data_IF_384228655561
#
_entry.id   IF_384228655561
#
_cell.length_a   1.000
_cell.length_b   1.000
_cell.length_c   1.000
_cell.angle_alpha   90.00
_cell.angle_beta   90.00
_cell.angle_gamma   90.00
#
_symmetry.space_group_name_H-M   'P 1'
#
loop_
_entity.id
_entity.type
_entity.pdbx_description
1 polymer ?
#
# COMPACT_ATOMS: atom_id res chain seq x y z
N UNK A 1 -12.56 -19.29 20.80
CA UNK A 1 -12.79 -18.16 20.44
C UNK A 1 -11.66 -17.69 19.47
N UNK A 2 -12.20 -16.75 18.50
CA UNK A 2 -11.04 -16.06 17.12
C UNK A 2 -9.56 -15.41 18.03
N UNK A 3 -8.52 -15.83 17.89
CA UNK A 3 -7.32 -15.12 18.30
C UNK A 3 -7.12 -13.24 17.75
N UNK A 4 -6.74 -12.59 18.56
CA UNK A 4 -6.76 -11.61 18.33
C UNK A 4 -5.10 -11.18 18.09
N UNK A 5 -5.11 -10.38 16.81
CA UNK A 5 -4.06 -10.41 15.84
C UNK A 5 -3.37 -8.52 16.15
N UNK A 6 -2.69 -8.30 16.43
CA UNK A 6 -1.77 -7.02 16.74
C UNK A 6 -0.25 -6.75 16.00
N UNK A 7 -0.28 -5.32 15.39
CA UNK A 7 0.93 -4.85 14.73
C UNK A 7 2.38 -5.16 15.37
N UNK A 8 3.38 -5.35 15.71
CA UNK A 8 4.70 -5.36 16.12
C UNK A 8 5.52 -4.78 15.31
N UNK A 9 5.53 -4.60 14.60
CA UNK A 9 6.85 -3.89 13.43
C UNK A 9 6.08 -3.37 12.32
N UNK A 10 6.93 -2.62 11.94
CA UNK A 10 6.70 -1.33 10.76
C UNK A 10 7.66 -1.45 9.63
N UNK A 11 7.50 -1.29 7.79
CA UNK A 11 8.79 -1.06 7.57
C UNK A 11 7.92 -0.19 6.55
N UNK A 12 8.70 0.59 5.67
CA UNK A 12 8.72 1.66 4.34
C UNK A 12 9.43 2.00 3.35
N UNK A 13 9.12 2.04 2.32
CA UNK A 13 9.94 3.08 1.29
C UNK A 13 9.40 3.38 0.54
N UNK A 14 9.43 4.97 0.61
CA UNK A 14 8.67 5.93 -0.24
C UNK A 14 8.82 6.93 -1.16
N UNK A 15 8.41 7.38 -1.96
CA UNK A 15 8.87 8.70 -2.66
C UNK A 15 9.54 10.12 -1.50
N UNK A 16 9.23 9.95 -0.19
CA UNK A 16 9.30 10.66 0.87
C UNK A 16 10.01 10.17 1.67
N UNK A 17 10.47 9.16 1.63
CA UNK A 17 11.51 8.81 2.78
C UNK A 17 11.80 7.17 2.62
N UNK A 18 13.19 7.00 2.67
CA UNK A 18 13.50 5.66 2.85
C UNK A 18 13.23 5.29 3.60
N UNK A 19 12.73 5.24 4.75
CA UNK A 19 12.29 4.10 6.08
C UNK A 19 11.05 4.63 6.94
N UNK A 20 10.53 4.02 7.44
CA UNK A 20 9.16 4.51 8.06
C UNK A 20 9.49 5.89 8.94
N UNK A 21 10.65 6.50 9.33
CA UNK A 21 10.65 7.50 10.47
C UNK A 21 10.67 8.69 9.48
N UNK A 22 11.45 8.57 8.51
CA UNK A 22 11.52 9.67 7.14
C UNK A 22 10.16 10.20 6.70
N UNK A 23 9.77 8.80 6.12
CA UNK A 23 8.35 9.10 5.30
C UNK A 23 7.19 9.67 6.21
N UNK A 24 7.47 9.19 7.60
CA UNK A 24 6.33 10.03 8.73
C UNK A 24 6.32 11.21 8.97
N UNK A 25 7.90 11.67 8.90
CA UNK A 25 8.14 12.92 8.76
C UNK A 25 8.16 13.39 7.62
N UNK A 26 8.17 12.98 6.56
CA UNK A 26 7.34 13.75 5.33
C UNK A 26 6.17 14.04 5.42
N UNK A 27 5.12 13.01 5.59
CA UNK A 27 3.84 13.24 6.32
C UNK A 27 3.19 14.50 6.66
N UNK A 28 4.10 14.40 7.83
CA UNK A 28 3.70 15.66 8.83
C UNK A 28 4.02 17.15 8.18
N UNK A 29 5.37 17.08 7.75
CA UNK A 29 5.64 17.79 6.79
C UNK A 29 4.83 18.07 5.38
N UNK A 30 3.97 17.93 5.43
CA UNK A 30 2.90 17.98 3.77
C UNK A 30 4.34 17.80 2.88
N UNK A 31 4.99 16.79 2.51
CA UNK A 31 6.15 16.64 1.48
C UNK A 31 5.30 16.25 0.55
N UNK A 32 5.79 16.68 -0.68
CA UNK A 32 5.24 15.78 -1.90
C UNK A 32 6.28 15.26 -2.38
N UNK A 33 6.37 13.98 -2.55
CA UNK A 33 7.52 13.16 -3.15
C UNK A 33 7.40 13.02 -4.85
N UNK A 34 5.98 13.65 -5.53
CA UNK A 34 6.47 13.69 -6.69
C UNK A 34 7.49 14.61 -7.35
N UNK A 35 7.59 14.31 -8.66
CA UNK A 35 8.49 15.04 -9.03
C UNK A 35 8.77 14.83 -10.87
N UNK A 36 9.82 15.50 -11.42
CA UNK A 36 9.46 15.11 -12.86
C UNK A 36 10.87 13.51 -12.63
N UNK A 37 9.92 12.67 -13.53
CA UNK A 37 10.95 11.73 -14.04
C UNK A 37 12.45 11.67 -14.20
N UNK A 38 12.99 10.75 -13.28
CA UNK A 38 14.60 11.18 -13.64
C UNK A 38 15.27 9.95 -13.93
N UNK A 39 14.22 8.74 -13.84
CA UNK A 39 14.88 7.37 -14.14
C UNK A 39 14.98 7.32 -15.59
N UNK A 40 14.29 7.97 -16.58
CA UNK A 40 14.78 7.14 -18.20
C UNK A 40 14.08 9.30 -18.45
N UNK A 41 14.33 9.43 -20.55
CA UNK A 41 13.92 10.21 -21.38
C UNK A 41 12.79 10.11 -21.37
N UNK A 42 11.85 10.99 -20.79
CA UNK A 42 10.16 11.52 -20.80
C UNK A 42 10.01 12.64 -22.18
N UNK A 43 11.01 12.92 -22.47
CA UNK A 43 11.08 14.02 -24.19
C UNK A 43 9.90 13.81 -24.75
N UNK A 44 9.66 12.76 -25.27
CA UNK A 44 8.70 11.76 -26.17
C UNK A 44 7.31 11.47 -25.64
N UNK A 45 7.07 11.70 -23.78
CA UNK A 45 5.92 11.23 -23.52
C UNK A 45 5.10 12.41 -22.73
N UNK A 46 3.77 12.14 -22.99
CA UNK A 46 2.80 13.34 -21.85
C UNK A 46 3.01 13.46 -20.97
N UNK A 47 2.90 12.34 -20.39
CA UNK A 47 3.11 12.24 -18.90
C UNK A 47 4.58 12.08 -18.34
N UNK A 48 5.26 13.20 -17.33
CA UNK A 48 6.45 13.77 -17.19
C UNK A 48 6.81 13.68 -15.51
N UNK A 49 5.98 13.21 -14.73
CA UNK A 49 6.07 13.17 -13.15
C UNK A 49 5.65 11.84 -12.70
N UNK A 50 6.51 11.47 -11.70
CA UNK A 50 6.33 10.58 -11.02
C UNK A 50 6.21 10.14 -9.44
N UNK A 51 6.34 9.21 -8.66
CA UNK A 51 6.92 9.62 -7.62
C UNK A 51 7.51 8.12 -6.89
N UNK A 52 9.08 8.57 -7.67
CA UNK A 52 10.27 7.88 -7.54
C UNK A 52 11.18 7.95 -6.23
N UNK A 53 11.74 7.04 -5.74
CA UNK A 53 12.34 6.55 -4.56
C UNK A 53 12.97 7.79 -4.65
N UNK A 54 13.85 8.48 -3.55
CA UNK A 54 14.74 9.66 -3.66
C UNK A 54 15.66 9.12 -2.88
N UNK A 55 17.13 9.46 -3.60
CA UNK A 55 18.60 9.11 -2.54
C UNK A 55 18.49 8.02 -2.27
N UNK A 56 18.20 6.50 -3.14
CA UNK A 56 18.18 5.58 -2.83
C UNK A 56 18.98 4.70 -3.65
N UNK A 57 19.97 3.57 -2.76
CA UNK A 57 20.69 3.01 -3.45
C UNK A 57 20.72 1.47 -2.90
N UNK A 58 19.82 0.49 -3.46
CA UNK A 58 19.83 -0.65 -3.18
C UNK A 58 21.25 -1.58 -2.33
N UNK A 59 22.40 -0.91 -2.59
CA UNK A 59 23.20 -1.57 -1.80
C UNK A 59 23.72 -1.21 -0.57
N UNK A 60 23.22 0.25 -0.08
CA UNK A 60 23.31 0.34 1.04
C UNK A 60 22.61 -0.83 1.87
N UNK A 61 21.61 -1.38 1.75
CA UNK A 61 20.80 -2.30 2.64
C UNK A 61 20.51 -3.62 2.22
N UNK A 62 21.44 -4.39 0.90
CA UNK A 62 21.07 -5.33 0.68
C UNK A 62 23.11 -5.52 -0.37
N UNK A 63 23.42 -7.28 -0.20
CA UNK A 63 24.55 -7.62 -0.90
C UNK A 63 24.44 -6.95 -1.99
N UNK A 64 25.35 -6.33 -2.57
CA UNK A 64 25.72 -6.03 -4.03
C UNK A 64 25.11 -7.85 -5.21
N UNK A 65 25.89 -8.92 -4.77
CA UNK A 65 25.74 -9.90 -5.20
C UNK A 65 23.94 -10.70 -5.41
N UNK A 66 22.84 -9.99 -4.50
CA UNK A 66 22.07 -10.23 -4.23
C UNK A 66 20.85 -9.25 -4.80
N UNK A 67 20.88 -7.81 -4.92
CA UNK A 67 20.66 -7.04 -5.66
C UNK A 67 21.06 -7.34 -7.18
N UNK A 68 21.70 -7.87 -7.94
CA UNK A 68 21.40 -8.48 -9.30
C UNK A 68 20.80 -9.38 -9.46
N UNK A 69 20.54 -10.01 -8.67
CA UNK A 69 19.31 -11.32 -8.74
C UNK A 69 17.90 -11.16 -8.73
N UNK A 70 17.79 -9.83 -8.46
CA UNK A 70 16.46 -9.27 -7.66
C UNK A 70 15.89 -7.68 -8.41
N UNK A 71 14.66 -8.04 -9.24
CA UNK A 71 14.39 -6.32 -9.68
C UNK A 71 13.64 -5.52 -9.03
N UNK A 72 13.61 -4.68 -8.82
CA UNK A 72 13.59 -3.28 -7.98
C UNK A 72 12.32 -3.69 -7.02
N UNK A 73 11.04 -4.05 -7.27
CA UNK A 73 10.43 -4.16 -6.78
C UNK A 73 10.55 -5.20 -5.53
N UNK A 74 11.13 -6.43 -5.76
CA UNK A 74 12.07 -7.36 -4.77
C UNK A 74 12.45 -6.44 -3.81
N UNK A 75 13.50 -6.04 -4.12
CA UNK A 75 14.55 -5.16 -3.16
C UNK A 75 13.80 -4.49 -2.54
N UNK A 76 12.77 -3.22 -2.71
CA UNK A 76 11.90 -2.74 -2.27
C UNK A 76 11.25 -3.65 -1.04
N UNK A 77 10.71 -4.56 -1.57
CA UNK A 77 9.81 -5.51 -0.91
C UNK A 77 10.84 -5.99 0.29
N UNK A 78 11.93 -6.46 0.58
CA UNK A 78 13.06 -7.21 1.59
C UNK A 78 13.63 -6.24 2.06
N UNK A 79 13.84 -5.12 1.72
CA UNK A 79 14.41 -3.89 2.61
C UNK A 79 13.50 -3.56 3.24
N UNK A 80 11.79 -3.01 2.76
CA UNK A 80 10.94 -2.58 4.07
C UNK A 80 10.71 -3.79 5.10
N UNK A 81 10.69 -5.28 4.72
CA UNK A 81 10.81 -6.64 5.10
C UNK A 81 11.47 -6.24 6.41
N UNK A 82 12.55 -6.06 6.01
CA UNK A 82 14.10 -6.00 6.69
C UNK A 82 13.79 -5.25 7.64
N UNK A 83 13.24 -4.04 8.01
CA UNK A 83 12.94 -2.68 8.47
C UNK A 83 11.75 -3.14 9.61
N UNK A 84 10.89 -3.25 9.03
CA UNK A 84 9.73 -4.27 9.82
C UNK A 84 10.33 -5.47 11.13
N UNK A 85 11.17 -6.11 10.77
CA UNK A 85 11.84 -7.20 11.52
C UNK A 85 12.31 -7.07 12.55
N UNK A 86 13.49 -6.08 12.03
CA UNK A 86 14.17 -4.90 13.04
C UNK A 86 13.17 -4.05 14.16
N UNK A 87 12.77 -3.71 13.41
CA UNK A 87 11.44 -2.65 14.36
C UNK A 87 10.33 -3.63 15.86
N UNK A 88 10.01 -4.77 14.81
CA UNK A 88 9.56 -5.48 16.14
C UNK A 88 10.39 -6.20 16.96
N UNK A 89 11.44 -6.14 16.58
CA UNK A 89 12.63 -6.94 17.98
C UNK A 89 11.90 -8.36 17.74
N UNK A 90 11.33 -9.28 16.59
CA UNK A 90 11.01 -10.49 16.78
C UNK A 90 12.65 -11.30 16.63
N UNK A 91 12.94 -12.41 17.11
CA UNK A 91 14.36 -13.05 17.34
C UNK A 91 13.57 -14.63 16.61
N UNK A 92 14.47 -14.05 15.04
CA UNK A 92 14.18 -15.22 14.21
C UNK A 92 14.21 -16.56 14.64
N UNK A 93 15.49 -17.11 15.20
CA UNK A 93 15.45 -18.80 15.56
C UNK A 93 15.28 -18.22 17.01
N UNK A 94 14.26 -17.91 17.30
CA UNK A 94 13.28 -18.30 18.83
C UNK A 94 12.16 -18.91 18.37
N UNK A 95 11.57 -18.64 17.30
CA UNK A 95 10.23 -18.49 16.66
C UNK A 95 9.66 -19.58 15.53
N UNK A 96 8.69 -20.49 15.83
CA UNK A 96 8.41 -21.39 14.95
C UNK A 96 7.95 -21.02 14.05
N UNK A 97 9.34 -21.43 12.77
CA UNK A 97 9.12 -21.29 11.48
C UNK A 97 8.03 -22.01 10.82
N UNK A 98 7.50 -22.96 10.97
CA UNK A 98 6.34 -23.68 10.17
C UNK A 98 5.16 -22.74 10.60
N UNK A 99 4.93 -21.58 11.38
CA UNK A 99 3.76 -21.07 11.98
C UNK A 99 4.06 -19.42 11.85
N UNK A 100 5.53 -19.45 11.02
CA UNK A 100 5.82 -17.87 10.44
C UNK A 100 5.40 -17.63 9.22
N UNK A 101 4.69 -16.81 8.40
CA UNK A 101 4.30 -16.81 6.81
C UNK A 101 4.72 -15.30 6.34
N UNK A 102 4.87 -15.11 5.43
CA UNK A 102 4.73 -13.87 4.56
C UNK A 102 3.53 -13.87 3.67
N UNK A 103 3.05 -12.89 3.25
CA UNK A 103 1.85 -12.55 2.72
C UNK A 103 2.53 -11.07 1.71
N UNK A 104 2.63 -10.90 0.22
CA UNK A 104 3.17 -9.82 0.34
C UNK A 104 3.24 -10.00 -1.58
N UNK A 105 1.91 -8.59 -1.56
CA UNK A 105 1.63 -8.14 -3.04
C UNK A 105 2.38 -7.50 -4.13
N UNK A 106 2.70 -7.56 -5.10
CA UNK A 106 2.64 -6.86 -6.41
C UNK A 106 1.87 -6.73 -7.13
N UNK A 107 1.46 -5.75 -7.89
CA UNK A 107 0.28 -5.75 -8.61
C UNK A 107 1.25 -5.77 -10.44
N UNK A 108 2.28 -5.51 -10.62
CA UNK A 108 2.98 -5.84 -11.62
C UNK A 108 3.91 -6.65 -11.89
N UNK A 109 5.05 -6.80 -11.03
CA UNK A 109 6.45 -7.48 -10.94
C UNK A 109 7.43 -6.56 -11.51
N UNK A 110 8.07 -7.68 -11.76
CA UNK A 110 9.69 -7.34 -12.55
C UNK A 110 9.37 -6.46 -13.73
N UNK A 111 8.67 -5.65 -14.17
CA UNK A 111 8.09 -5.01 -15.92
C UNK A 111 9.46 -4.13 -15.82
N UNK A 112 10.55 -3.96 -15.06
CA UNK A 112 11.66 -3.37 -15.78
C UNK A 112 12.73 -4.10 -16.06
N UNK A 113 12.77 -5.37 -15.56
CA UNK A 113 13.56 -6.34 -15.85
C UNK A 113 12.57 -7.49 -17.34
N UNK A 114 11.69 -7.05 -16.96
CA UNK A 114 11.15 -7.80 -18.93
C UNK A 114 11.63 -6.68 -19.87
N UNK A 115 11.05 -5.70 -19.43
CA UNK A 115 11.97 -4.31 -20.98
C UNK A 115 13.34 -4.35 -20.81
N UNK A 116 14.82 -4.59 -19.75
CA UNK A 116 15.44 -4.54 -19.76
C UNK A 116 15.90 -6.10 -20.62
N UNK A 117 15.39 -7.13 -20.30
CA UNK A 117 15.63 -8.27 -21.15
C UNK A 117 15.10 -8.26 -22.27
N UNK A 118 14.28 -8.36 -22.66
CA UNK A 118 13.38 -7.78 -24.18
C UNK A 118 14.31 -7.12 -24.80
N UNK A 119 14.53 -6.14 -24.87
CA UNK A 119 16.10 -5.07 -25.52
C UNK A 119 17.27 -5.87 -25.36
N UNK A 120 17.95 -6.77 -24.88
CA UNK A 120 18.80 -8.05 -24.52
C UNK A 120 18.83 -8.55 -25.22
N UNK A 121 17.85 -9.47 -25.35
CA UNK A 121 17.04 -10.75 -26.45
C UNK A 121 17.33 -10.01 -27.93
N UNK A 122 16.32 -9.15 -28.37
CA UNK A 122 16.57 -8.20 -29.76
C UNK A 122 17.98 -7.94 -30.10
N UNK A 123 18.59 -7.75 -29.45
CA UNK A 123 20.34 -7.27 -29.50
C UNK A 123 21.13 -8.46 -29.75
N UNK A 124 20.96 -9.66 -28.85
CA UNK A 124 21.91 -10.40 -28.65
C UNK A 124 21.37 -11.96 -28.63
N UNK A 125 20.11 -12.31 -29.07
CA UNK A 125 19.16 -13.53 -29.01
C UNK A 125 19.09 -13.67 -27.66
N UNK A 126 17.88 -14.11 -27.68
CA UNK A 126 16.99 -14.33 -26.41
C UNK A 126 17.34 -15.57 -25.68
N UNK A 127 18.48 -16.44 -26.33
CA UNK A 127 19.52 -17.08 -25.32
C UNK A 127 20.22 -16.66 -24.73
N UNK A 128 20.72 -15.59 -24.71
CA UNK A 128 21.43 -14.42 -23.69
C UNK A 128 20.83 -13.65 -22.83
N UNK A 129 19.23 -13.61 -22.26
CA UNK A 129 18.84 -13.17 -21.78
C UNK A 129 19.24 -13.26 -20.04
N UNK A 130 19.18 -12.75 -18.95
CA UNK A 130 19.88 -13.31 -17.76
C UNK A 130 19.19 -14.37 -17.07
N UNK A 131 19.74 -15.14 -16.40
CA UNK A 131 19.67 -16.69 -16.24
C UNK A 131 18.57 -16.56 -14.92
N UNK A 132 18.90 -15.20 -14.27
CA UNK A 132 17.50 -14.70 -13.27
C UNK A 132 16.52 -14.15 -13.81
N UNK A 133 16.61 -14.28 -15.08
CA UNK A 133 15.06 -13.31 -15.23
C UNK A 133 13.76 -13.61 -14.99
N UNK A 134 13.11 -14.94 -15.36
CA UNK A 134 12.33 -15.50 -14.88
C UNK A 134 12.21 -15.07 -12.94
N UNK A 135 13.16 -15.71 -11.82
CA UNK A 135 12.13 -14.87 -11.05
C UNK A 135 12.44 -13.13 -10.47
N UNK A 136 13.12 -13.31 -11.33
CA UNK A 136 13.07 -11.34 -11.05
C UNK A 136 12.35 -11.01 -11.82
N UNK A 137 11.13 -11.69 -12.69
CA UNK A 137 9.76 -10.78 -13.35
C UNK A 137 8.44 -11.51 -12.45
N UNK A 138 8.48 -12.69 -12.03
CA UNK A 138 7.32 -13.42 -11.46
C UNK A 138 6.96 -13.00 -10.19
N UNK A 139 5.60 -12.65 -9.96
CA UNK A 139 5.46 -11.76 -8.88
C UNK A 139 5.20 -12.02 -7.03
N UNK A 140 5.38 -13.15 -7.29
CA UNK A 140 5.38 -14.33 -5.97
C UNK A 140 6.60 -14.06 -5.41
N UNK A 141 7.36 -13.50 -6.02
CA UNK A 141 9.31 -13.97 -6.13
C UNK A 141 9.29 -12.86 -4.40
N UNK A 142 8.72 -11.47 -4.36
CA UNK A 142 8.86 -10.62 -3.46
C UNK A 142 8.47 -11.62 -2.55
N UNK A 143 7.40 -12.26 -2.04
CA UNK A 143 6.71 -12.97 -1.15
C UNK A 143 7.87 -14.09 -0.62
N UNK A 144 8.42 -15.04 -2.14
CA UNK A 144 9.75 -16.10 -1.94
C UNK A 144 10.88 -15.90 -1.57
N UNK A 145 11.60 -14.25 -1.79
CA UNK A 145 12.81 -14.06 -1.23
C UNK A 145 12.96 -13.40 0.37
N UNK A 146 11.81 -12.87 0.68
CA UNK A 146 11.54 -12.65 1.83
C UNK A 146 11.26 -14.04 3.12
N UNK A 147 10.40 -14.59 2.20
CA UNK A 147 10.56 -16.01 3.32
C UNK A 147 11.86 -16.63 3.27
N UNK A 148 13.08 -16.69 2.22
CA UNK A 148 14.07 -17.29 2.22
C UNK A 148 14.75 -16.24 2.92
N UNK A 149 14.91 -14.84 3.73
CA UNK A 149 15.97 -13.96 4.03
C UNK A 149 15.76 -14.45 5.55
N UNK A 150 14.29 -14.70 6.05
CA UNK A 150 13.66 -14.67 7.40
C UNK A 150 13.14 -15.94 7.83
N UNK A 151 13.65 -17.03 6.74
CA UNK A 151 13.65 -18.41 7.36
C UNK A 151 12.17 -19.18 7.22
N UNK A 152 11.03 -18.55 7.06
CA UNK A 152 9.71 -18.15 6.94
C UNK A 152 8.98 -19.58 6.28
N UNK A 153 8.98 -20.74 6.95
CA UNK A 153 8.76 -21.97 6.83
C UNK A 153 6.88 -22.05 6.30
N UNK A 154 5.94 -21.54 6.96
CA UNK A 154 4.81 -21.50 6.73
C UNK A 154 4.26 -20.75 5.63
N UNK A 155 3.32 -20.14 5.10
CA UNK A 155 2.22 -19.77 4.22
C UNK A 155 3.09 -19.15 3.39
N UNK A 156 3.76 -18.81 2.40
CA UNK A 156 4.34 -17.99 1.79
C UNK A 156 3.80 -17.74 0.51
N UNK A 157 3.28 -16.18 0.42
CA UNK A 157 2.03 -16.28 -0.88
C UNK A 157 1.92 -14.57 -1.35
N UNK A 158 1.60 -14.18 -2.64
CA UNK A 158 1.41 -13.06 -3.39
C UNK A 158 -0.37 -13.12 -4.04
N UNK A 159 -1.13 -12.52 -3.02
CA UNK A 159 -2.36 -12.25 -3.61
C UNK A 159 -2.13 -11.04 -4.88
N UNK A 160 -2.79 -10.92 -6.29
CA UNK A 160 -2.71 -10.50 -7.40
C UNK A 160 -3.56 -9.52 -7.49
N UNK A 161 -4.32 -8.70 -7.08
CA UNK A 161 -5.56 -7.92 -6.99
C UNK A 161 -5.89 -6.40 -7.42
N UNK A 162 -4.33 -5.94 -8.33
CA UNK A 162 -4.11 -4.51 -8.58
C UNK A 162 -3.58 -3.62 -7.35
N UNK A 163 -4.51 -2.83 -7.05
CA UNK A 163 -3.65 -1.83 -6.45
C UNK A 163 -4.61 -2.33 -5.10
N UNK A 164 -4.92 -3.24 -4.82
CA UNK A 164 -5.58 -3.95 -3.66
C UNK A 164 -4.88 -4.45 -3.05
N UNK A 165 -3.72 -5.09 -3.69
CA UNK A 165 -2.60 -6.35 -3.76
C UNK A 165 -2.26 -6.16 -1.98
N UNK A 166 -1.73 -5.20 -1.73
CA UNK A 166 -1.01 -4.68 -0.28
C UNK A 166 -2.32 -5.13 0.84
N UNK A 167 -3.56 -4.25 0.60
CA UNK A 167 -4.25 -4.67 1.15
C UNK A 167 -4.97 -5.49 1.54
N UNK A 168 -5.05 -6.58 0.88
CA UNK A 168 -5.99 -8.12 0.37
C UNK A 168 -4.50 -8.67 1.12
N UNK A 169 -3.06 -8.49 1.12
CA UNK A 169 -2.14 -9.23 1.41
C UNK A 169 -2.07 -9.28 3.36
N UNK A 170 -2.25 -7.95 3.94
CA UNK A 170 -2.70 -7.65 5.11
C UNK A 170 -3.70 -8.35 5.47
N UNK A 171 -4.54 -8.21 4.91
CA UNK A 171 -6.15 -8.82 5.40
C UNK A 171 -5.71 -10.56 5.61
N UNK A 172 -5.16 -11.17 4.61
CA UNK A 172 -5.31 -12.43 4.19
C UNK A 172 -4.32 -13.06 5.49
N UNK A 173 -3.29 -11.96 6.12
CA UNK A 173 -2.20 -12.45 7.01
C UNK A 173 -3.09 -12.34 8.01
N UNK A 174 -3.73 -11.53 8.28
CA UNK A 174 -5.18 -11.41 9.69
C UNK A 174 -5.45 -12.79 9.73
N UNK A 175 -6.17 -12.81 8.29
CA UNK A 175 -7.30 -14.27 8.81
C UNK A 175 -6.71 -15.50 9.28
N UNK A 176 -5.31 -15.58 8.41
CA UNK A 176 -4.14 -16.46 8.89
C UNK A 176 -4.24 -16.87 10.37
N UNK A 177 -3.82 -15.73 10.97
CA UNK A 177 -3.32 -15.91 12.28
C UNK A 177 -4.50 -15.99 12.86
N UNK A 178 -5.17 -15.01 12.72
CA UNK A 178 -6.57 -14.94 13.63
C UNK A 178 -7.46 -16.28 13.93
N UNK A 179 -7.70 -17.16 12.84
CA UNK A 179 -8.25 -18.85 12.68
C UNK A 179 -6.98 -19.54 12.58
N UNK A 180 -5.75 -19.89 13.16
CA UNK A 180 -5.16 -20.57 14.17
C UNK A 180 -3.57 -20.98 12.83
N UNK A 181 -3.76 -20.55 11.76
CA UNK A 181 -2.95 -21.02 10.76
C UNK A 181 -1.41 -20.75 11.19
N UNK A 182 -1.11 -19.38 11.17
CA UNK A 182 -0.04 -18.38 11.65
C UNK A 182 0.20 -17.89 12.96
N UNK A 183 0.93 -17.85 13.24
CA UNK A 183 1.76 -17.10 14.92
C UNK A 183 2.09 -15.60 14.63
N UNK A 184 2.91 -15.46 13.22
CA UNK A 184 3.70 -14.38 12.74
C UNK A 184 3.63 -14.03 11.62
N UNK A 185 3.33 -13.13 11.49
CA UNK A 185 3.39 -13.13 9.27
C UNK A 185 3.96 -11.60 8.70
N UNK A 186 4.81 -11.59 8.13
CA UNK A 186 5.07 -10.70 7.40
C UNK A 186 4.25 -10.19 5.80
N UNK A 187 3.26 -9.14 6.28
CA UNK A 187 2.04 -8.73 5.28
C UNK A 187 2.54 -7.18 4.83
N UNK A 188 2.18 -7.56 3.23
CA UNK A 188 2.11 -5.80 2.80
C UNK A 188 2.28 -6.00 1.32
N UNK A 189 2.90 -4.57 0.54
CA UNK A 189 2.83 -4.90 -0.65
C UNK A 189 4.34 -3.84 -0.96
N UNK A 190 4.68 -4.58 -2.81
CA UNK A 190 6.21 -3.91 -3.27
C UNK A 190 5.49 -3.39 -4.49
N UNK A 191 6.23 -2.44 -4.73
CA UNK A 191 6.15 -2.10 -6.45
C UNK A 191 7.35 -1.22 -7.17
N UNK A 192 7.72 -1.75 -8.41
CA UNK A 192 8.16 -0.53 -8.81
C UNK A 192 8.16 -0.54 -10.69
N UNK A 193 7.28 0.05 -10.62
CA UNK A 193 6.83 -0.01 -12.31
C UNK A 193 6.91 1.35 -12.76
N UNK A 194 7.95 2.20 -12.38
CA UNK A 194 8.14 3.38 -12.92
C UNK A 194 9.33 3.57 -14.21
N UNK A 195 8.42 2.36 -15.15
CA UNK A 195 9.25 2.02 -16.61
C UNK A 195 8.72 2.81 -17.67
N UNK A 196 9.37 3.12 -19.17
CA UNK A 196 8.63 3.80 -20.02
C UNK A 196 7.66 2.83 -20.73
N UNK A 197 7.55 1.29 -20.31
CA UNK A 197 6.67 0.82 -20.42
C UNK A 197 5.50 0.74 -19.72
N UNK A 198 5.36 0.51 -18.57
CA UNK A 198 4.60 1.39 -17.01
C UNK A 198 3.90 2.26 -17.39
N UNK A 199 4.31 3.31 -17.69
CA UNK A 199 3.96 4.89 -17.81
C UNK A 199 3.56 4.78 -19.13
N UNK A 200 3.80 4.56 -20.12
CA UNK A 200 3.12 4.64 -21.61
C UNK A 200 1.91 3.74 -21.28
N UNK A 201 1.52 2.54 -20.67
CA UNK A 201 0.50 2.03 -21.22
C UNK A 201 -0.37 2.16 -20.02
N UNK A 202 -0.43 3.14 -18.92
CA UNK A 202 -1.09 3.58 -18.31
C UNK A 202 -1.67 5.12 -18.67
N UNK A 203 -0.62 5.54 -19.57
CA UNK A 203 -0.83 6.99 -20.83
C UNK A 203 -2.17 6.63 -21.36
N UNK A 204 -2.15 5.58 -22.16
CA UNK A 204 -2.73 5.20 -23.37
C UNK A 204 -4.19 4.54 -22.72
N UNK A 205 -4.48 4.18 -21.65
CA UNK A 205 -5.19 4.37 -21.18
C UNK A 205 -6.13 5.20 -20.66
N UNK A 206 -5.22 6.49 -20.68
CA UNK A 206 -5.77 8.27 -20.00
C UNK A 206 -5.90 7.79 -18.84
N UNK A 207 -5.27 7.05 -17.56
CA UNK A 207 -5.55 7.00 -16.37
C UNK A 207 -4.67 7.76 -15.62
N UNK A 208 -3.71 8.33 -16.21
CA UNK A 208 -2.23 9.36 -15.29
C UNK A 208 -2.87 10.84 -15.44
N UNK A 209 -2.37 11.46 -15.32
CA UNK A 209 -2.71 12.60 -14.96
C UNK A 209 -1.49 13.33 -15.77
N UNK A 210 -2.36 13.93 -17.00
CA UNK A 210 -1.22 14.79 -18.07
C UNK A 210 -0.36 16.08 -17.30
N UNK A 211 -0.52 16.58 -16.26
CA UNK A 211 -0.01 17.65 -15.16
C UNK A 211 1.54 17.73 -15.21
N UNK A 212 1.87 18.67 -15.76
CA UNK A 212 3.62 18.84 -15.43
C UNK A 212 3.96 19.49 -14.50
N UNK A 213 3.13 20.28 -13.47
CA UNK A 213 3.43 20.43 -12.24
C UNK A 213 3.66 19.02 -10.94
N UNK A 214 4.21 19.10 -10.38
CA UNK A 214 4.36 18.19 -9.60
C UNK A 214 3.56 18.01 -8.40
N UNK A 215 3.02 19.27 -7.99
CA UNK A 215 1.78 19.88 -7.07
C UNK A 215 0.71 19.66 -7.30
N UNK A 216 0.07 19.96 -8.51
CA UNK A 216 -1.06 19.64 -9.31
C UNK A 216 -1.30 18.11 -9.72
N UNK A 217 -0.14 17.16 -9.74
CA UNK A 217 -0.53 16.02 -10.88
C UNK A 217 -0.76 14.95 -10.02
N UNK A 218 -1.08 14.85 -8.73
CA UNK A 218 -1.65 14.05 -7.63
C UNK A 218 -2.87 14.99 -7.12
N UNK A 219 -4.00 15.63 -7.06
CA UNK A 219 -4.79 15.89 -5.86
C UNK A 219 -6.20 15.01 -5.55
N UNK A 220 -5.95 14.34 -4.57
CA UNK A 220 -7.18 13.53 -4.34
C UNK A 220 -8.29 14.43 -3.70
N UNK A 221 -9.41 14.47 -4.58
CA UNK A 221 -11.14 14.95 -4.14
C UNK A 221 -10.97 15.89 -4.62
N UNK A 222 -9.68 16.81 -5.35
CA UNK A 222 -9.73 18.13 -6.00
C UNK A 222 -10.81 18.06 -7.22
N UNK A 223 -11.43 19.08 -7.09
CA UNK A 223 -12.28 19.17 -8.70
C UNK A 223 -11.44 19.23 -9.93
N UNK A 224 -10.17 19.72 -10.02
CA UNK A 224 -9.36 20.01 -10.87
C UNK A 224 -8.40 18.28 -11.48
N UNK A 225 -8.36 17.24 -10.56
CA UNK A 225 -8.16 15.90 -10.79
C UNK A 225 -8.83 15.50 -11.88
N UNK A 226 -7.59 14.94 -12.54
CA UNK A 226 -7.67 14.73 -14.00
C UNK A 226 -6.96 13.03 -14.60
N UNK A 227 -6.09 12.37 -13.06
CA UNK A 227 -5.81 11.22 -13.50
C UNK A 227 -4.71 10.87 -11.90
N UNK A 228 -4.39 9.29 -12.13
CA UNK A 228 -3.38 9.34 -11.07
C UNK A 228 -2.00 9.73 -11.31
N UNK A 229 -0.94 9.81 -10.62
CA UNK A 229 0.48 9.96 -10.67
C UNK A 229 1.08 8.30 -10.12
N UNK A 230 1.74 7.83 -11.00
CA UNK A 230 2.37 6.38 -10.68
C UNK A 230 3.59 6.65 -9.59
N UNK A 231 3.56 6.20 -8.70
CA UNK A 231 4.53 6.06 -7.63
C UNK A 231 4.94 4.47 -7.32
N UNK A 232 6.39 4.55 -6.81
CA UNK A 232 7.12 3.27 -6.54
C UNK A 232 7.41 2.98 -4.78
N UNK A 233 7.94 1.65 -4.42
CA UNK A 233 7.86 1.71 -2.92
C UNK A 233 8.05 0.76 -2.73
N UNK A 234 7.29 0.47 -0.94
CA UNK A 234 6.69 -0.88 -0.31
C UNK A 234 6.18 -0.57 1.28
N UNK A 235 5.63 -1.47 1.36
CA UNK A 235 5.03 -0.80 3.26
C UNK A 235 4.81 -2.71 3.39
N UNK A 236 5.41 -2.69 4.81
CA UNK A 236 5.46 -4.42 5.71
C UNK A 236 4.87 -3.87 6.74
N UNK A 237 4.02 -4.80 7.28
CA UNK A 237 3.74 -4.96 8.47
C UNK A 237 3.99 -6.00 9.16
N UNK A 238 4.67 -6.45 10.62
CA UNK A 238 4.69 -7.45 10.69
C UNK A 238 3.47 -7.85 12.14
N UNK A 239 2.43 -8.32 11.39
CA UNK A 239 1.41 -8.70 11.88
C UNK A 239 1.94 -9.81 13.16
N UNK A 240 1.29 -10.42 14.58
CA UNK A 240 1.62 -11.23 15.14
C UNK A 240 0.18 -11.63 16.16
N UNK A 241 0.18 -12.51 16.73
CA UNK A 241 -0.84 -13.28 17.53
C UNK A 241 -0.76 -12.56 19.04
N UNK A 242 -1.99 -11.92 19.41
CA UNK A 242 -1.35 -11.38 20.75
C UNK A 242 -0.66 -11.72 21.87
N UNK A 243 -0.82 -13.09 22.17
CA UNK A 243 -0.53 -14.00 23.35
C UNK A 243 0.95 -14.01 23.04
N UNK A 244 1.12 -14.18 21.98
CA UNK A 244 2.74 -14.75 21.56
C UNK A 244 3.24 -13.38 21.33
N UNK A 245 2.57 -12.15 21.02
CA UNK A 245 3.08 -10.87 21.01
C UNK A 245 3.93 -10.32 23.19
N UNK A 246 2.72 -10.79 23.31
CA UNK A 246 2.90 -10.09 24.82
C UNK A 246 4.03 -11.32 25.43
N UNK A 247 4.08 -12.54 25.06
CA UNK A 247 5.05 -13.69 25.51
C UNK A 247 6.42 -12.97 25.86
N UNK A 248 6.60 -12.49 24.55
CA UNK A 248 7.79 -12.14 24.43
C UNK A 248 8.45 -10.77 24.63
N UNK A 249 7.43 -9.89 25.02
CA UNK A 249 7.34 -8.58 25.27
C UNK A 249 7.81 -7.43 24.50
N UNK A 250 6.69 -7.68 23.35
CA UNK A 250 7.08 -6.94 21.84
C UNK A 250 6.28 -5.65 22.33
N UNK A 251 6.53 -4.82 21.43
CA UNK A 251 5.76 -3.31 21.20
C UNK A 251 5.18 -3.08 20.73
N UNK A 252 3.21 -3.53 20.74
CA UNK A 252 2.38 -3.17 20.23
C UNK A 252 1.96 -2.20 19.81
N UNK A 253 2.00 -1.83 18.39
CA UNK A 253 1.31 -0.47 17.98
C UNK A 253 -0.20 -0.64 18.16
N UNK A 254 -1.12 -1.19 17.61
CA UNK A 254 -2.79 -1.57 17.60
C UNK A 254 -2.80 -3.26 16.97
N UNK A 255 -4.49 -3.26 17.16
CA UNK A 255 -4.85 -4.43 16.74
C UNK A 255 -5.28 -4.15 15.31
N UNK A 256 -5.21 -5.07 14.65
CA UNK A 256 -6.24 -5.51 13.75
C UNK A 256 -7.03 -6.15 13.67
N UNK A 257 -8.49 -5.49 13.37
CA UNK A 257 -9.81 -5.89 14.03
C UNK A 257 -10.40 -6.63 12.83
N UNK A 258 -10.55 -6.06 11.78
CA UNK A 258 -11.15 -6.10 10.80
C UNK A 258 -10.74 -6.10 9.28
N UNK A 259 -11.27 -7.04 8.42
CA UNK A 259 -10.77 -7.10 7.07
C UNK A 259 -12.25 -7.55 6.17
N UNK A 260 -12.71 -6.53 5.13
CA UNK A 260 -13.57 -7.01 3.92
C UNK A 260 -12.93 -6.80 2.81
N UNK A 261 -13.94 -7.37 1.84
CA UNK A 261 -13.54 -7.91 0.88
C UNK A 261 -14.67 -7.80 -0.26
N UNK A 262 -14.67 -7.21 -1.55
CA UNK A 262 -15.79 -7.52 -2.26
C UNK A 262 -15.10 -7.60 -4.02
N UNK A 263 -15.97 -8.31 -4.89
CA UNK A 263 -15.70 -7.80 -6.17
C UNK A 263 -16.69 -7.05 -6.79
N UNK A 264 -16.39 -5.80 -7.62
CA UNK A 264 -17.63 -4.84 -8.22
C UNK A 264 -17.97 -6.44 -9.59
N UNK A 265 -17.12 -7.23 -10.27
CA UNK A 265 -17.70 -7.54 -11.14
C UNK A 265 -18.40 -6.63 -12.54
N UNK A 266 -18.20 -5.93 -12.17
CA UNK A 266 -18.69 -4.38 -13.81
C UNK A 266 -17.73 -4.68 -14.89
N UNK A 267 -16.39 -4.34 -14.74
CA UNK A 267 -15.90 -3.71 -15.80
C UNK A 267 -14.48 -3.90 -15.88
N UNK A 268 -13.46 -3.97 -16.11
CA UNK A 268 -12.20 -4.80 -15.89
C UNK A 268 -10.89 -3.43 -15.22
N UNK A 269 -12.10 -2.03 -15.59
CA UNK A 269 -10.98 -0.70 -14.87
C UNK A 269 -12.13 0.35 -14.40
N UNK A 270 -13.36 -0.08 -14.48
CA UNK A 270 -14.11 1.47 -14.18
C UNK A 270 -14.95 0.77 -13.18
N UNK A 271 -14.84 1.37 -11.77
CA UNK A 271 -15.23 0.57 -10.53
C UNK A 271 -16.68 0.91 -11.00
N UNK A 272 -17.63 -0.30 -10.34
CA UNK A 272 -18.94 -0.23 -10.28
C UNK A 272 -19.79 1.11 -9.78
N UNK A 273 -21.30 1.11 -10.46
CA UNK A 273 -21.69 2.38 -10.29
C UNK A 273 -22.34 2.79 -8.73
N UNK A 274 -22.34 4.15 -8.88
CA UNK A 274 -23.08 4.52 -7.27
C UNK A 274 -21.68 4.13 -5.88
N UNK A 275 -20.50 3.31 -6.74
CA UNK A 275 -19.61 3.46 -5.49
C UNK A 275 -19.79 1.91 -4.97
N UNK A 276 -20.90 0.64 -5.35
CA UNK A 276 -21.18 -0.75 -4.37
C UNK A 276 -20.12 -1.48 -4.47
N UNK A 277 -19.34 -1.94 -4.83
CA UNK A 277 -18.36 -2.47 -4.53
C UNK A 277 -17.35 -2.04 -3.28
N UNK A 278 -16.82 -0.84 -2.95
CA UNK A 278 -16.31 -0.35 -2.50
C UNK A 278 -16.85 -0.27 -0.99
N UNK A 279 -18.67 0.28 -1.18
CA UNK A 279 -19.25 0.43 0.26
C UNK A 279 -19.46 -1.20 1.04
N UNK A 280 -19.62 -2.29 -0.11
CA UNK A 280 -19.75 -3.51 0.57
C UNK A 280 -18.37 -4.50 1.21
N UNK A 281 -16.91 -3.62 0.21
CA UNK A 281 -15.81 -4.32 1.25
C UNK A 281 -15.75 -3.55 3.08
N UNK A 282 -16.11 -2.18 3.06
CA UNK A 282 -16.30 -0.94 3.85
C UNK A 282 -16.90 -1.87 5.12
N UNK A 283 -18.45 -1.98 4.41
CA UNK A 283 -19.38 -2.88 5.25
C UNK A 283 -19.04 -4.53 5.57
N UNK A 284 -18.15 -5.00 5.21
CA UNK A 284 -17.99 -6.48 5.21
C UNK A 284 -16.65 -6.26 6.72
N UNK A 285 -15.75 -4.88 6.35
CA UNK A 285 -14.89 -4.90 7.40
C UNK A 285 -15.46 -4.37 8.57
N UNK A 286 -16.43 -3.74 8.49
CA UNK A 286 -17.16 -3.52 10.14
C UNK A 286 -17.85 -4.46 10.73
N UNK A 287 -18.54 -5.63 9.86
CA UNK A 287 -19.27 -6.58 10.36
C UNK A 287 -17.53 -8.00 10.98
N UNK A 288 -16.65 -7.42 10.07
CA UNK A 288 -15.63 -8.79 10.63
C UNK A 288 -15.31 -8.60 11.92
N UNK A 289 -15.24 -6.92 12.22
CA UNK A 289 -14.95 -6.09 13.80
C UNK A 289 -15.74 -6.04 14.64
N UNK A 290 -17.13 -6.39 13.90
CA UNK A 290 -18.33 -6.58 15.35
C UNK A 290 -18.25 -4.81 15.69
N UNK A 291 -17.81 -3.85 14.45
CA UNK A 291 -18.17 -2.48 14.51
C UNK A 291 -19.17 -1.24 13.71
N UNK A 292 -19.65 -0.86 14.71
CA UNK A 292 -21.20 0.38 14.09
C UNK A 292 -20.38 1.11 13.29
N UNK A 293 -20.37 1.97 12.31
CA UNK A 293 -20.13 2.80 11.21
C UNK A 293 -19.59 3.97 12.36
N UNK A 294 -20.34 4.60 13.49
CA UNK A 294 -19.71 5.88 14.26
C UNK A 294 -19.17 5.14 14.81
N UNK A 295 -18.31 4.73 14.77
CA UNK A 295 -16.78 4.32 15.68
C UNK A 295 -15.63 4.50 14.65
N UNK A 296 -15.52 4.91 13.33
CA UNK A 296 -14.03 4.95 12.71
C UNK A 296 -14.20 6.73 12.60
N UNK A 297 -13.08 6.85 13.08
CA UNK A 297 -12.39 8.07 13.49
C UNK A 297 -12.33 8.51 12.14
N UNK A 298 -11.06 8.04 11.49
CA UNK A 298 -10.60 8.00 9.95
C UNK A 298 -9.95 7.57 9.02
N UNK A 299 -10.68 7.36 7.82
CA UNK A 299 -10.61 6.48 6.52
C UNK A 299 -9.11 7.27 5.89
N UNK A 300 -7.95 6.60 5.61
CA UNK A 300 -7.14 6.56 4.57
C UNK A 300 -7.68 6.25 3.27
N UNK A 301 -8.13 6.87 2.71
CA UNK A 301 -8.90 6.66 1.54
C UNK A 301 -8.12 5.93 0.58
N UNK A 302 -8.89 5.02 -0.53
CA UNK A 302 -8.23 4.92 -2.25
C UNK A 302 -7.49 6.16 -2.67
N UNK A 303 -8.41 7.03 -2.99
CA UNK A 303 -8.19 8.52 -3.18
C UNK A 303 -7.10 9.21 -4.48
N UNK A 304 -7.54 8.46 -5.18
CA UNK A 304 -6.12 8.28 -6.70
C UNK A 304 -6.05 9.26 -7.27
N UNK A 305 -6.75 10.90 -6.94
CA UNK A 305 -6.84 11.58 -7.82
C UNK A 305 -7.69 11.83 -9.35
N UNK A 306 -8.57 10.72 -9.15
CA UNK A 306 -9.28 9.89 -11.19
C UNK A 306 -10.54 10.95 -11.05
N UNK A 307 -11.04 11.15 -11.48
CA UNK A 307 -12.22 11.99 -11.62
C UNK A 307 -13.36 10.99 -11.45
N UNK A 308 -13.18 9.97 -11.66
CA UNK A 308 -14.00 8.35 -11.62
C UNK A 308 -13.81 7.99 -9.79
N UNK A 309 -13.06 7.35 -9.81
CA UNK A 309 -12.72 7.00 -8.95
C UNK A 309 -12.89 7.55 -7.36
N UNK A 310 -12.46 9.27 -7.29
CA UNK A 310 -13.29 9.86 -6.12
C UNK A 310 -13.83 10.27 -6.01
N UNK A 311 -14.72 10.09 -6.93
CA UNK A 311 -16.43 10.46 -6.61
C UNK A 311 -17.28 9.35 -6.50
N UNK A 312 -16.74 7.89 -6.74
CA UNK A 312 -17.62 7.14 -6.12
C UNK A 312 -17.20 6.34 -4.95
N UNK A 313 -15.43 6.65 -4.59
CA UNK A 313 -15.36 6.38 -3.21
C UNK A 313 -16.04 7.43 -2.19
N UNK A 314 -16.27 9.03 -2.38
CA UNK A 314 -17.29 8.93 -1.60
C UNK A 314 -18.38 8.58 -1.79
N UNK A 315 -19.51 8.46 -2.76
CA UNK A 315 -20.55 7.83 -2.71
C UNK A 315 -20.23 6.52 -2.07
N UNK A 316 -19.32 5.62 -2.06
CA UNK A 316 -19.23 4.50 -1.37
C UNK A 316 -18.88 4.63 0.09
N UNK A 317 -17.98 5.55 0.79
CA UNK A 317 -18.06 5.75 1.85
C UNK A 317 -19.26 6.64 2.82
N UNK A 318 -20.55 7.23 1.61
CA UNK A 318 -21.47 7.51 2.23
C UNK A 318 -22.44 6.28 2.43
N UNK A 319 -22.43 5.19 1.58
CA UNK A 319 -23.21 4.04 1.84
C UNK A 319 -23.22 3.79 2.97
N UNK A 320 -21.39 3.12 3.67
CA UNK A 320 -21.14 2.70 4.26
C UNK A 320 -21.10 2.96 5.54
N UNK A 321 -21.00 4.52 5.49
CA UNK A 321 -21.39 5.19 7.14
C UNK A 321 -22.43 5.83 7.18
N UNK A 322 -23.45 5.86 6.41
CA UNK A 322 -24.65 6.87 6.16
C UNK A 322 -24.55 7.86 7.20
N UNK A 323 -25.42 8.11 8.16
CA UNK A 323 -25.76 9.54 8.57
C UNK A 323 -23.88 10.08 9.36
N UNK A 324 -22.90 8.44 9.73
CA UNK A 324 -21.21 9.26 10.19
C UNK A 324 -20.71 9.66 9.40
N UNK A 325 -21.12 10.05 7.66
CA UNK A 325 -19.66 9.71 6.59
C UNK A 325 -19.96 11.24 6.54
N UNK A 326 -19.95 12.08 7.09
CA UNK A 326 -19.99 13.46 7.07
C UNK A 326 -18.91 13.99 8.55
N UNK A 327 -18.74 13.22 9.65
CA UNK A 327 -18.44 13.59 10.96
C UNK A 327 -16.94 12.30 11.13
N UNK A 328 -16.91 11.80 9.81
CA UNK A 328 -15.45 10.55 9.79
C UNK A 328 -14.22 11.31 8.97
N UNK A 329 -12.86 11.70 9.47
CA UNK A 329 -12.56 12.36 8.95
C UNK A 329 -11.87 11.54 7.62
N UNK A 330 -11.55 12.22 6.35
CA UNK A 330 -11.10 11.49 5.30
C UNK A 330 -9.86 12.46 4.69
N UNK A 331 -8.52 11.10 4.52
CA UNK A 331 -7.39 11.49 3.72
C UNK A 331 -7.21 10.81 2.74
N UNK A 332 -6.35 11.32 1.77
CA UNK A 332 -5.68 10.68 0.84
C UNK A 332 -3.77 10.78 1.20
N UNK A 333 -3.37 9.86 1.70
CA UNK A 333 -1.48 10.22 1.30
C UNK A 333 -1.01 9.93 -0.42
N UNK A 334 -1.48 9.94 -1.28
CA UNK A 334 -1.18 9.99 -2.57
C UNK A 334 -0.92 10.94 -3.18
N UNK A 335 -1.18 12.11 -2.35
CA UNK A 335 -0.67 13.71 -2.81
C UNK A 335 1.13 13.39 -2.72
N UNK A 336 1.07 12.79 -1.52
CA UNK A 336 2.46 12.57 -0.89
C UNK A 336 3.32 11.42 -1.93
N UNK A 337 2.85 10.44 -1.65
CA UNK A 337 3.44 9.31 -2.72
C UNK A 337 3.10 8.85 -4.53
N UNK A 338 2.70 10.01 -4.49
CA UNK A 338 1.34 9.18 -5.78
C UNK A 338 0.86 7.93 -5.25
N UNK A 339 0.41 7.15 -6.73
CA UNK A 339 -0.22 6.17 -6.50
C UNK A 339 1.13 4.82 -6.40
N UNK A 340 0.87 3.59 -5.42
CA UNK A 340 2.27 3.00 -5.59
C UNK A 340 1.44 1.84 -5.88
N UNK A 341 0.38 1.85 -6.68
CA UNK A 341 -0.32 0.43 -7.06
C UNK A 341 -0.06 -0.92 -5.91
N UNK A 342 0.30 -2.27 -6.36
CA UNK A 342 0.30 -3.25 -5.45
C UNK A 342 1.25 -3.07 -3.74
N UNK A 343 1.71 -1.81 -4.02
CA UNK A 343 2.48 -1.22 -2.73
C UNK A 343 1.65 -0.49 -2.06
N UNK A 344 0.98 0.27 -2.43
CA UNK A 344 0.04 1.29 -2.37
C UNK A 344 -0.63 1.04 -0.24
N UNK A 345 -1.74 -0.66 0.16
CA UNK A 345 -2.19 -0.76 0.88
C UNK A 345 -1.02 -1.28 1.53
N UNK A 346 0.04 -1.40 1.37
CA UNK A 346 0.78 -1.87 2.67
C UNK A 346 2.01 -0.54 3.20
N UNK A 347 2.10 0.66 2.52
CA UNK A 347 2.35 1.50 2.35
C UNK A 347 1.10 2.76 3.73
N UNK A 348 -0.29 2.63 3.14
CA UNK A 348 -1.05 2.98 4.04
C UNK A 348 -1.52 2.40 5.07
N UNK A 349 -1.31 1.22 5.26
CA UNK A 349 -1.17 0.46 6.71
C UNK A 349 -0.35 0.90 7.66
N UNK A 350 1.24 1.35 6.93
CA UNK A 350 2.35 1.63 8.07
C UNK A 350 2.02 2.88 8.50
N UNK A 351 1.28 3.98 7.42
CA UNK A 351 0.52 5.27 7.46
C UNK A 351 -0.48 5.53 8.34
N UNK A 352 -1.37 4.17 8.36
CA UNK A 352 -2.55 4.21 9.59
C UNK A 352 -2.25 3.83 10.62
N UNK A 353 -1.32 3.23 10.81
CA UNK A 353 -0.47 2.72 12.23
C UNK A 353 0.32 3.78 12.67
N UNK A 354 0.96 4.37 12.28
CA UNK A 354 1.39 5.51 13.01
C UNK A 354 0.41 7.06 12.88
N UNK A 355 -0.78 6.86 12.23
CA UNK A 355 -1.96 7.94 12.63
C UNK A 355 -2.00 7.78 14.06
N UNK A 356 -2.32 6.36 14.42
CA UNK A 356 -3.11 5.94 15.81
C UNK A 356 -2.15 6.11 16.75
N UNK A 357 -0.75 5.89 16.26
CA UNK A 357 0.64 6.10 17.58
C UNK A 357 0.46 7.65 18.22
N UNK A 358 0.52 8.27 17.02
CA UNK A 358 0.85 9.50 17.12
C UNK A 358 -0.71 10.21 17.40
N UNK A 359 -2.18 9.60 17.11
CA UNK A 359 -2.98 10.51 17.09
C UNK A 359 -2.77 11.86 16.80
N UNK A 360 -2.91 11.38 14.87
CA UNK A 360 -2.53 12.61 14.13
C UNK A 360 -3.02 12.00 12.63
N UNK A 361 -4.03 12.81 12.28
CA UNK A 361 -4.86 12.97 10.43
C UNK A 361 -3.82 13.25 9.49
N UNK A 362 -3.31 12.39 8.91
CA UNK A 362 -1.99 12.64 7.92
C UNK A 362 -3.46 13.83 6.45
N UNK A 363 -2.64 15.16 6.11
CA UNK A 363 -3.85 16.13 5.06
C UNK A 363 -3.84 14.87 3.61
N UNK A 364 -4.59 15.01 3.09
CA UNK A 364 -4.75 15.65 1.60
C UNK A 364 -4.18 16.56 0.83
N UNK A 365 -2.71 16.48 0.59
CA UNK A 365 -2.02 17.52 0.51
C UNK A 365 -2.21 17.99 -1.26
N UNK A 366 -2.14 19.80 -1.34
CA UNK A 366 -2.44 20.14 -2.71
C UNK A 366 -3.75 20.67 -3.22
N UNK A 367 -4.64 20.45 -2.46
CA UNK A 367 -6.18 20.93 -2.71
C UNK A 367 -6.49 21.98 -2.71
N UNK A 368 -6.87 22.67 -3.97
CA UNK A 368 -7.27 23.54 -3.62
C UNK A 368 -8.71 24.22 -4.04
N UNK A 369 -9.37 23.18 -4.64
CA UNK A 369 -10.54 23.77 -5.34
C UNK A 369 -11.80 22.45 -5.01
N UNK A 370 -12.92 22.85 -4.14
CA UNK A 370 -13.36 22.13 -3.97
C UNK A 370 -14.49 21.57 -4.92
N UNK A 371 -15.18 20.59 -4.71
CA UNK A 371 -15.69 19.53 -5.24
C UNK A 371 -17.13 18.76 -4.82
N UNK A 372 -18.46 19.21 -5.29
CA UNK A 372 -19.07 18.91 -4.68
C UNK A 372 -19.93 17.65 -4.81
N UNK A 373 -19.16 16.96 -5.85
CA UNK A 373 -19.13 15.28 -5.79
C UNK A 373 -18.39 14.61 -4.77
N UNK A 374 -17.67 15.42 -4.30
CA UNK A 374 -16.68 15.06 -3.30
C UNK A 374 -16.74 15.64 -1.63
N UNK A 375 -17.64 15.78 -0.89
CA UNK A 375 -18.20 16.66 0.14
C UNK A 375 -18.12 16.20 0.93
N UNK A 376 -16.99 15.12 1.34
CA UNK A 376 -16.93 14.72 2.68
C UNK A 376 -15.97 15.71 3.81
N UNK A 377 -15.74 15.27 4.72
CA UNK A 377 -14.17 15.76 5.61
C UNK A 377 -13.09 15.66 5.47
N UNK A 378 -12.71 16.24 4.09
CA UNK A 378 -11.59 16.08 3.66
C UNK A 378 -10.79 16.78 4.17
N UNK A 379 -9.50 15.85 5.14
CA UNK A 379 -8.13 16.93 5.54
C UNK A 379 -7.91 17.78 4.66
N UNK A 380 -7.57 18.56 4.24
CA UNK A 380 -7.55 19.29 2.86
C UNK A 380 -5.88 19.88 4.02
N UNK A 381 -4.70 20.10 3.06
CA UNK A 381 -3.72 20.46 3.26
C UNK A 381 -2.43 20.57 4.58
N UNK A 382 -3.53 20.30 5.55
CA UNK A 382 -3.09 19.99 7.02
C UNK A 382 -3.37 19.13 7.35
N UNK A 383 -2.59 18.66 8.14
CA UNK A 383 -3.41 17.28 8.92
C UNK A 383 -3.49 18.04 10.34
N UNK A 384 -4.55 17.49 11.49
CA UNK A 384 -5.01 17.59 12.20
C UNK A 384 -4.60 16.66 13.55
N UNK A 385 -4.54 17.01 14.66
CA UNK A 385 -4.42 16.12 15.94
C UNK A 385 -6.02 15.52 16.15
N UNK A 386 -5.86 14.51 16.42
CA UNK A 386 -7.41 13.95 16.96
C UNK A 386 -7.03 12.66 17.91
N UNK A 387 -8.22 12.60 18.70
CA UNK A 387 -7.95 11.38 19.32
C UNK A 387 -8.41 10.13 18.21
N UNK A 388 -7.31 9.13 18.20
CA UNK A 388 -7.92 8.16 16.78
C UNK A 388 -8.50 6.86 17.82
N UNK A 389 -9.66 5.63 17.73
CA UNK A 389 -9.39 4.63 18.27
C UNK A 389 -9.45 3.83 17.25
N UNK A 390 -10.46 4.62 16.29
CA UNK A 390 -10.31 3.32 14.63
C UNK A 390 -10.50 3.92 13.76
N UNK A 391 -8.97 3.36 12.81
CA UNK A 391 -9.11 3.91 11.37
C UNK A 391 -8.68 2.88 10.34
N UNK A 392 -9.98 3.23 9.17
CA UNK A 392 -10.00 2.23 8.19
C UNK A 392 -9.19 2.72 7.07
N UNK A 393 -8.57 1.91 6.28
CA UNK A 393 -7.68 2.05 5.04
C UNK A 393 -8.64 1.15 3.81
N UNK A 394 -8.63 2.14 2.83
CA UNK A 394 -9.59 1.36 1.64
C UNK A 394 -8.35 1.44 0.22
N UNK A 395 -9.24 0.06 -0.29
CA UNK A 395 -8.28 -0.06 -1.52
C UNK A 395 -9.22 -0.65 -2.74
N UNK A 396 -9.34 0.21 -3.79
CA UNK A 396 -9.92 0.00 -4.99
C UNK A 396 -9.08 -0.29 -6.25
N UNK A 397 -9.32 -1.53 -6.51
CA UNK A 397 -8.07 -1.93 -7.18
C UNK A 397 -8.77 -2.25 -9.20
N UNK A 398 -7.71 -1.90 -9.90
CA UNK A 398 -8.88 -2.72 -11.66
C UNK A 398 -9.25 -3.90 -11.36
N UNK A 399 -10.12 -4.51 -12.21
CA UNK A 399 -10.67 -6.12 -11.95
C UNK A 399 -11.88 -5.74 -11.04
N UNK A 400 -12.19 -4.94 -10.43
CA UNK A 400 -13.24 -4.99 -9.27
C UNK A 400 -12.60 -5.27 -8.07
N UNK A 401 -11.78 -4.90 -8.09
CA UNK A 401 -10.97 -6.15 -6.43
C UNK A 401 -11.01 -4.58 -5.65
N UNK A 402 -12.07 -4.90 -4.38
CA UNK A 402 -12.10 -3.89 -3.26
C UNK A 402 -12.02 -4.40 -1.86
N UNK A 403 -10.99 -3.83 -1.11
CA UNK A 403 -10.27 -4.07 0.12
C UNK A 403 -10.61 -2.92 1.13
N UNK A 404 -10.76 -3.31 2.11
CA UNK A 404 -10.90 -2.68 3.36
C UNK A 404 -10.53 -3.07 4.65
N UNK A 405 -9.40 -2.22 5.23
CA UNK A 405 -8.96 -3.40 6.59
C UNK A 405 -9.23 -2.16 7.80
N UNK A 406 -9.30 -2.79 9.06
CA UNK A 406 -9.53 -2.05 10.15
C UNK A 406 -8.59 -1.99 11.19
N UNK A 407 -7.99 -1.11 11.78
CA UNK A 407 -6.95 -1.03 12.70
C UNK A 407 -7.81 -0.08 14.15
N UNK A 408 -7.68 -0.40 15.04
CA UNK A 408 -7.94 -0.42 16.48
C UNK A 408 -6.49 0.00 17.34
N UNK A 409 -6.54 1.50 18.12
CA UNK A 409 -5.79 1.54 18.91
C UNK A 409 -5.90 0.44 20.27
N UNK A 410 -4.51 -0.05 19.94
CA UNK A 410 -4.29 -1.02 21.46
C UNK A 410 -4.58 -0.43 22.43
N UNK A 411 -4.83 -0.84 23.75
CA UNK A 411 -5.11 -0.54 24.76
C UNK A 411 -5.12 -1.81 26.26
N UNK A 412 -4.07 -1.54 26.92
CA UNK A 412 -3.80 -2.91 27.84
C UNK A 412 -5.52 -2.68 29.02
N UNK A 413 -6.10 -3.73 28.53
CA UNK A 413 -7.23 -4.16 29.25
C UNK A 413 -6.68 -4.95 30.73
#
# INVERSE_FOLDING_TARGET
>A
MKRRVVVTGIGALTPIGNNVNDTWKGILNHQCGIDLIQSFDTSNMKVKVAGELKNFEATEYLDKKDVRKMDKFIQYGLIAAKEAIKDSKLEIDSINHDRFGVVVSSGIGGLGSIEENHQRGLKKGFDRVSPYFIPMTIVNLAAGQIAIAFKAQGLATCPVTACAGGTNAIGDAFRNIRDGYLDVTIAGGCEASITPLGIGGFTSMKALSESHDPKRASIPFDKERNGFVMGEGAGMLVLEELEHAKARGAHIYCEMVGYGVSCDAYHMTAPAPEGIGGAKAMINALQDASLEANQIDYINAHGTSTPMNDKLETAAIKKALKNHAHKGAVASTKGNTGHCLGAAGGIEGVLCVKALEDNFIPATINYQNFDEECDLDIVANHGRKQVLNYVMSNSLGFGGHNASIIFKKYGEE
#
